data_IF_156912441749
#
_entry.id   IF_156912441749
#
_cell.length_a   1.000
_cell.length_b   1.000
_cell.length_c   1.000
_cell.angle_alpha   90.00
_cell.angle_beta   90.00
_cell.angle_gamma   90.00
#
_symmetry.space_group_name_H-M   'P 1'
#
loop_
_entity.id
_entity.type
_entity.pdbx_description
1 polymer ?
#
# COMPACT_ATOMS: atom_id res chain seq x y z
N UNK A 1 -7.95 -16.53 35.93
CA UNK A 1 -6.77 -16.41 34.68
C UNK A 1 -5.36 -16.01 35.40
N UNK A 2 -4.14 -16.78 35.13
CA UNK A 2 -2.91 -16.19 35.53
C UNK A 2 -2.66 -14.48 34.95
N UNK A 3 -3.43 -13.97 33.85
CA UNK A 3 -3.30 -12.63 33.27
C UNK A 3 -4.16 -11.95 33.97
N UNK A 4 -5.11 -12.00 35.17
CA UNK A 4 -6.57 -11.22 35.62
C UNK A 4 -5.71 -10.31 36.22
N UNK A 5 -6.05 -8.93 36.24
CA UNK A 5 -5.38 -7.95 37.17
C UNK A 5 -4.36 -7.11 36.52
N UNK A 6 -3.23 -6.56 37.17
CA UNK A 6 -2.32 -6.13 36.95
C UNK A 6 -1.46 -7.27 35.90
N UNK A 7 -1.32 -8.44 36.05
CA UNK A 7 -0.56 -9.42 35.37
C UNK A 7 -1.13 -9.22 33.63
N UNK A 8 -2.00 -8.52 33.60
CA UNK A 8 -2.44 -8.75 32.27
C UNK A 8 -1.92 -7.03 31.44
N UNK A 9 -1.48 -6.27 32.41
CA UNK A 9 -0.98 -4.90 32.30
C UNK A 9 0.33 -4.87 31.22
N UNK A 10 0.52 -5.25 30.23
CA UNK A 10 1.45 -5.24 29.41
C UNK A 10 1.95 -3.42 28.87
N UNK A 11 3.42 -3.40 29.21
CA UNK A 11 3.83 -2.00 28.58
C UNK A 11 5.15 -2.58 27.80
N UNK A 12 4.96 -1.78 26.82
CA UNK A 12 6.04 -2.06 25.40
C UNK A 12 7.22 -1.10 25.37
N UNK A 13 8.34 -1.12 24.99
CA UNK A 13 9.65 -0.25 25.20
C UNK A 13 10.41 -0.78 23.74
N UNK A 14 11.28 -0.01 23.06
CA UNK A 14 12.35 -0.76 22.48
C UNK A 14 13.57 -0.25 22.85
N UNK A 15 13.99 -1.73 23.20
CA UNK A 15 15.81 -1.71 24.38
C UNK A 15 16.89 -1.14 23.27
N UNK A 16 17.96 -0.47 24.10
CA UNK A 16 18.83 0.41 23.20
C UNK A 16 18.50 1.48 22.36
N UNK A 17 17.64 2.32 22.70
CA UNK A 17 16.91 3.58 21.61
C UNK A 17 18.02 4.27 20.98
N UNK A 18 19.27 3.76 20.23
CA UNK A 18 20.19 4.47 19.93
C UNK A 18 19.40 5.31 18.37
N UNK A 19 19.01 4.83 17.79
CA UNK A 19 18.11 4.76 16.90
C UNK A 19 16.69 6.15 16.42
N UNK A 20 16.86 7.32 16.24
CA UNK A 20 15.69 8.22 16.48
C UNK A 20 14.69 7.94 15.29
N UNK A 21 14.70 6.86 14.09
CA UNK A 21 14.17 6.06 12.72
C UNK A 21 12.85 5.86 13.66
N UNK A 22 12.78 5.30 14.92
CA UNK A 22 11.55 4.45 15.14
C UNK A 22 11.04 4.52 16.19
N UNK A 23 9.85 4.36 17.11
CA UNK A 23 9.77 4.49 18.07
C UNK A 23 8.20 3.13 18.11
N UNK A 24 7.87 3.35 19.44
CA UNK A 24 6.66 2.37 20.16
C UNK A 24 5.94 2.79 20.72
N UNK A 25 4.93 2.62 20.48
CA UNK A 25 3.46 2.82 21.47
C UNK A 25 3.38 1.90 22.72
N UNK A 26 3.82 2.95 23.67
CA UNK A 26 4.28 1.72 25.16
C UNK A 26 2.66 0.76 25.42
N UNK A 27 1.52 1.01 25.04
CA UNK A 27 0.23 0.61 25.78
C UNK A 27 0.05 -0.41 24.67
N UNK A 28 -0.13 -0.11 23.37
CA UNK A 28 -0.56 -1.38 22.06
C UNK A 28 0.87 -2.03 21.84
N UNK A 29 1.78 -1.63 22.13
CA UNK A 29 3.77 -2.43 21.19
C UNK A 29 3.13 -1.74 19.81
N UNK A 30 2.66 -0.78 19.22
CA UNK A 30 2.34 -0.52 17.51
C UNK A 30 3.79 0.43 17.63
N UNK A 31 4.61 -0.06 16.61
CA UNK A 31 6.09 0.67 15.90
C UNK A 31 5.54 1.33 14.94
N UNK A 32 6.24 2.53 15.34
CA UNK A 32 5.85 3.85 14.42
C UNK A 32 7.44 4.41 13.79
N UNK A 33 7.13 5.08 12.55
CA UNK A 33 8.40 5.55 11.79
C UNK A 33 8.12 6.98 12.57
N UNK A 34 9.51 7.41 12.81
CA UNK A 34 9.87 8.93 13.41
C UNK A 34 10.47 9.58 12.22
N UNK A 35 11.77 9.03 11.90
CA UNK A 35 12.24 9.22 10.82
C UNK A 35 13.53 8.64 10.05
N UNK A 36 12.59 8.42 8.58
CA UNK A 36 13.40 7.49 7.86
C UNK A 36 13.23 7.80 6.77
N UNK A 37 13.10 9.17 6.00
CA UNK A 37 13.37 9.58 5.14
C UNK A 37 14.81 9.89 4.38
N UNK A 38 15.32 9.42 3.03
CA UNK A 38 16.40 8.86 2.93
C UNK A 38 17.30 8.00 3.41
N UNK A 39 16.62 7.52 4.57
CA UNK A 39 17.10 5.94 5.03
C UNK A 39 17.51 4.62 4.09
N UNK A 40 18.03 3.98 3.66
CA UNK A 40 18.16 2.95 3.15
C UNK A 40 18.45 1.57 3.93
N UNK A 41 18.53 0.27 4.15
CA UNK A 41 18.84 -0.57 5.00
C UNK A 41 18.14 -1.44 6.11
N UNK A 42 18.60 -2.57 6.61
CA UNK A 42 17.90 -3.04 8.00
C UNK A 42 18.14 -2.22 9.33
N UNK A 43 17.16 -2.59 9.96
CA UNK A 43 17.51 -1.68 11.33
C UNK A 43 16.87 -2.82 12.77
N UNK A 44 17.57 -3.32 12.98
CA UNK A 44 17.39 -4.32 14.15
C UNK A 44 16.62 -4.07 15.27
N UNK A 45 15.37 -3.73 15.52
CA UNK A 45 15.40 -3.37 16.47
C UNK A 45 15.47 -4.26 17.90
N UNK A 46 15.08 -4.19 18.68
CA UNK A 46 14.93 -5.56 19.97
C UNK A 46 13.80 -4.53 20.81
N UNK A 47 12.46 -5.20 20.88
CA UNK A 47 11.62 -4.33 21.69
C UNK A 47 11.48 -5.49 22.88
N UNK A 48 11.21 -4.85 23.88
CA UNK A 48 10.04 -5.30 25.46
C UNK A 48 8.93 -5.16 25.93
N UNK A 49 8.73 -6.24 26.47
CA UNK A 49 7.33 -5.98 26.78
C UNK A 49 7.15 -6.59 28.03
N UNK A 50 6.67 -5.91 29.36
CA UNK A 50 7.18 -6.01 30.95
C UNK A 50 5.55 -5.56 31.34
N UNK A 51 5.27 -7.28 31.98
CA UNK A 51 3.96 -7.28 32.55
C UNK A 51 3.55 -5.81 33.93
N UNK A 52 2.66 -5.95 34.85
CA UNK A 52 2.43 -5.69 35.84
C UNK A 52 2.88 -3.73 35.88
N UNK A 53 2.42 -3.21 34.64
CA UNK A 53 2.65 -2.04 34.39
C UNK A 53 4.14 -1.18 34.18
N UNK A 54 4.98 -2.39 33.90
CA UNK A 54 6.42 -2.00 33.66
C UNK A 54 6.67 -2.32 35.03
N UNK A 55 6.61 -2.89 35.90
CA UNK A 55 7.29 -3.25 37.25
C UNK A 55 7.90 -4.77 37.57
N UNK A 56 7.38 -5.72 36.59
CA UNK A 56 7.50 -6.77 36.78
C UNK A 56 8.88 -7.86 35.80
N UNK A 57 8.00 -8.98 35.04
CA UNK A 57 9.10 -9.73 34.52
C UNK A 57 9.10 -9.20 32.90
N UNK A 58 9.95 -9.21 32.13
CA UNK A 58 10.43 -8.83 31.10
C UNK A 58 10.64 -10.40 30.11
N UNK A 59 9.86 -10.05 28.86
CA UNK A 59 10.24 -10.71 27.80
C UNK A 59 10.67 -9.86 26.59
N UNK A 60 11.38 -10.21 25.71
CA UNK A 60 12.09 -9.75 24.59
C UNK A 60 12.54 -10.22 23.39
N UNK A 61 12.01 -9.84 22.09
CA UNK A 61 11.73 -10.09 20.66
C UNK A 61 12.71 -9.16 19.79
N UNK A 62 13.81 -9.78 18.67
CA UNK A 62 13.93 -8.64 17.69
C UNK A 62 12.86 -8.58 16.69
N UNK A 63 12.89 -7.67 15.99
CA UNK A 63 12.39 -6.99 14.88
C UNK A 63 13.24 -5.94 14.02
N UNK A 64 13.13 -6.91 12.77
CA UNK A 64 13.86 -6.47 11.59
C UNK A 64 13.00 -5.74 10.86
N UNK A 65 13.33 -4.56 10.55
CA UNK A 65 13.06 -3.47 9.30
C UNK A 65 13.80 -3.24 8.89
N UNK A 66 13.18 -3.20 7.29
CA UNK A 66 13.82 -2.97 6.05
C UNK A 66 13.09 -1.74 5.69
N UNK A 67 13.96 -0.83 5.06
CA UNK A 67 13.41 0.12 4.51
C UNK A 67 14.34 0.20 3.07
N UNK A 68 13.58 0.16 2.35
CA UNK A 68 14.04 0.39 0.83
C UNK A 68 13.61 1.76 0.80
N UNK A 69 14.41 2.00 -0.83
CA UNK A 69 14.47 3.35 -1.72
C UNK A 69 13.33 3.19 -2.38
N UNK A 70 12.35 2.26 -2.28
CA UNK A 70 11.36 1.88 -2.85
C UNK A 70 10.09 3.12 -2.90
N UNK A 71 10.52 3.17 -4.42
CA UNK A 71 9.27 4.21 -5.68
C UNK A 71 7.67 4.04 -5.11
N UNK A 72 6.97 5.08 -4.97
CA UNK A 72 5.32 4.32 -4.72
C UNK A 72 4.77 3.81 -5.99
N UNK A 73 5.77 3.54 -7.20
CA UNK A 73 4.72 3.38 -8.27
C UNK A 73 4.82 1.84 -8.70
N UNK A 74 5.64 1.29 -7.73
CA UNK A 74 5.78 -0.05 -7.94
C UNK A 74 4.52 -1.06 -6.82
N UNK A 75 3.83 0.06 -6.04
CA UNK A 75 2.46 -0.55 -5.34
C UNK A 75 1.53 -1.57 -6.01
N UNK A 76 0.83 -2.38 -5.89
CA UNK A 76 -0.31 -2.45 -6.50
C UNK A 76 -1.18 -2.69 -5.29
N UNK A 77 -2.97 -2.87 -5.18
CA UNK A 77 -3.84 -2.92 -4.75
C UNK A 77 -4.86 -4.26 -5.11
N UNK A 78 -4.45 -4.99 -4.46
CA UNK A 78 -5.18 -6.47 -4.28
C UNK A 78 -6.68 -6.06 -3.51
N UNK A 79 -7.48 -5.74 -4.02
CA UNK A 79 -8.78 -5.97 -3.78
C UNK A 79 -9.58 -7.49 -3.55
N UNK A 80 -10.03 -7.84 -1.90
CA UNK A 80 -10.70 -9.12 -1.13
C UNK A 80 -12.13 -9.13 -1.05
N UNK A 81 -12.99 -9.30 -1.80
CA UNK A 81 -14.40 -9.55 -0.73
C UNK A 81 -14.73 -10.02 0.51
N UNK A 82 -12.93 -9.96 1.16
CA UNK A 82 -13.40 -10.25 2.97
C UNK A 82 -13.39 -8.84 3.68
N UNK A 83 -14.13 -8.99 5.07
CA UNK A 83 -13.90 -8.23 6.29
C UNK A 83 -12.34 -7.93 5.95
N UNK A 84 -12.08 -6.84 6.85
CA UNK A 84 -10.67 -6.59 7.01
C UNK A 84 -10.37 -7.45 8.23
N UNK A 85 -10.75 -7.69 9.40
CA UNK A 85 -10.45 -8.06 10.27
C UNK A 85 -10.70 -9.74 10.50
N UNK A 86 -10.90 -10.17 9.35
CA UNK A 86 -11.08 -11.41 8.52
C UNK A 86 -9.41 -11.84 8.13
N UNK A 87 -9.34 -10.81 7.11
CA UNK A 87 -8.31 -10.67 6.18
C UNK A 87 -6.81 -10.27 7.10
N UNK A 88 -6.68 -9.57 8.07
CA UNK A 88 -5.60 -9.35 8.90
C UNK A 88 -5.25 -10.22 9.89
N UNK A 89 -6.80 -11.34 10.42
CA UNK A 89 -6.38 -12.44 11.22
C UNK A 89 -5.76 -13.48 10.48
N UNK A 90 -5.67 -13.75 9.15
CA UNK A 90 -5.05 -14.87 8.50
C UNK A 90 -3.83 -14.14 6.87
N UNK A 91 -3.70 -12.68 7.24
CA UNK A 91 -2.51 -12.15 6.39
C UNK A 91 -1.37 -12.88 6.04
N UNK A 92 -0.92 -13.59 7.10
CA UNK A 92 0.22 -14.18 6.51
C UNK A 92 0.07 -15.39 5.56
N UNK A 93 -0.81 -16.10 5.84
CA UNK A 93 -1.77 -16.86 4.71
C UNK A 93 -2.00 -16.58 3.44
N UNK A 94 -2.93 -15.46 3.46
CA UNK A 94 -2.73 -14.58 1.81
C UNK A 94 -1.60 -14.26 1.79
N UNK A 95 -0.39 -13.88 2.25
CA UNK A 95 0.96 -13.45 1.60
C UNK A 95 1.32 -14.69 0.99
N UNK A 96 1.27 -15.99 1.75
CA UNK A 96 1.95 -17.01 1.37
C UNK A 96 1.26 -17.67 0.20
N UNK A 97 -0.16 -17.54 0.15
CA UNK A 97 -0.68 -18.11 -1.30
C UNK A 97 -0.26 -17.29 -2.77
N UNK A 98 -0.22 -15.86 -2.23
CA UNK A 98 0.30 -14.63 -3.09
C UNK A 98 1.69 -15.22 -3.77
N UNK A 99 2.79 -15.19 -2.39
CA UNK A 99 3.76 -15.72 -2.92
C UNK A 99 3.89 -17.38 -3.43
N UNK A 100 3.61 -17.82 -3.23
CA UNK A 100 3.55 -19.38 -3.86
C UNK A 100 2.79 -19.37 -5.61
N UNK A 101 1.76 -18.57 -5.45
CA UNK A 101 1.08 -18.39 -7.08
C UNK A 101 1.93 -17.76 -8.05
N UNK A 102 2.87 -16.61 -7.66
CA UNK A 102 3.36 -15.86 -8.40
C UNK A 102 4.95 -15.74 -8.42
N UNK A 103 5.16 -16.90 -7.82
CA UNK A 103 6.87 -16.99 -7.43
C UNK A 103 7.53 -16.08 -7.06
N UNK A 104 7.13 -14.97 -6.33
CA UNK A 104 7.83 -13.89 -5.96
C UNK A 104 7.60 -13.55 -4.69
N UNK A 105 8.26 -12.86 -3.88
CA UNK A 105 8.20 -12.66 -1.99
C UNK A 105 7.74 -11.17 -2.21
N UNK A 106 6.19 -10.93 -1.65
CA UNK A 106 5.66 -10.38 -1.22
C UNK A 106 5.50 -9.76 -0.02
N UNK A 107 5.71 -8.51 -0.45
CA UNK A 107 6.05 -7.81 0.80
C UNK A 107 4.20 -6.69 0.79
N UNK A 108 3.83 -6.99 2.30
CA UNK A 108 2.22 -6.19 2.67
C UNK A 108 2.29 -4.78 3.13
N UNK A 109 2.36 -4.17 2.26
CA UNK A 109 2.84 -2.41 2.92
C UNK A 109 1.70 -1.53 3.41
N UNK A 110 0.15 -2.11 3.18
CA UNK A 110 -1.01 -1.67 4.23
C UNK A 110 -2.24 -2.13 4.06
N UNK A 111 -3.20 -2.33 4.94
CA UNK A 111 -4.23 -3.11 4.57
C UNK A 111 -5.19 -2.09 5.47
N UNK A 112 -6.02 -1.91 4.40
CA UNK A 112 -7.30 -1.40 4.96
C UNK A 112 -8.87 -1.41 4.49
N UNK A 113 -9.64 -1.03 5.09
CA UNK A 113 -11.23 -1.29 4.36
C UNK A 113 -11.71 0.66 4.18
N UNK A 114 -11.81 1.00 2.72
CA UNK A 114 -12.87 2.05 2.65
C UNK A 114 -14.74 2.33 3.49
N UNK A 115 -14.34 2.28 5.10
CA UNK A 115 -15.93 2.22 5.47
C UNK A 115 -16.67 3.48 5.51
N UNK A 116 -15.59 4.38 4.79
CA UNK A 116 -16.65 6.15 4.22
C UNK A 116 -16.98 6.34 3.04
N UNK A 117 -17.68 4.92 2.13
CA UNK A 117 -17.97 5.32 1.19
C UNK A 117 -19.54 4.69 1.10
N UNK A 118 -20.09 3.98 1.45
CA UNK A 118 -20.97 3.14 1.99
C UNK A 118 -22.44 3.59 2.34
N UNK A 119 -23.15 4.39 1.73
CA UNK A 119 -24.48 4.98 2.25
C UNK A 119 -25.30 4.77 1.28
N UNK A 120 -25.18 4.19 0.61
CA UNK A 120 -26.18 3.20 -0.46
C UNK A 120 -25.70 2.39 -1.07
N UNK A 121 -26.53 1.25 -0.74
CA UNK A 121 -26.68 -0.19 -1.63
C UNK A 121 -25.83 -1.72 -1.37
N UNK A 122 -26.44 -2.46 -0.06
CA UNK A 122 -25.90 -3.47 0.17
C UNK A 122 -24.52 -3.80 0.36
N UNK A 123 -24.22 -4.20 1.52
CA UNK A 123 -22.74 -4.60 1.86
C UNK A 123 -22.16 -5.16 1.00
N UNK A 124 -20.78 -4.85 1.21
CA UNK A 124 -19.43 -4.81 0.65
C UNK A 124 -18.25 -4.72 1.72
N UNK A 125 -18.03 -5.96 2.45
CA UNK A 125 -16.77 -6.38 3.25
C UNK A 125 -15.81 -6.40 2.03
N UNK A 126 -15.35 -5.36 2.02
CA UNK A 126 -14.06 -5.23 1.12
C UNK A 126 -12.79 -4.98 1.79
N UNK A 127 -12.08 -5.75 1.36
CA UNK A 127 -10.92 -4.89 2.03
C UNK A 127 -9.49 -4.93 0.68
N UNK A 128 -8.65 -4.01 1.26
CA UNK A 128 -7.65 -3.73 0.05
C UNK A 128 -6.40 -3.33 0.75
N UNK A 129 -5.56 -4.31 -0.03
CA UNK A 129 -4.44 -4.99 0.56
C UNK A 129 -3.20 -4.48 -0.78
N UNK A 130 -2.28 -3.44 -0.09
CA UNK A 130 -1.54 -2.90 -1.05
C UNK A 130 0.15 -3.60 -0.55
N UNK A 131 0.26 -4.29 -1.81
CA UNK A 131 1.46 -4.78 -1.97
C UNK A 131 2.41 -4.70 -2.82
N UNK A 132 4.17 -4.96 -2.41
CA UNK A 132 4.67 -4.55 -3.71
C UNK A 132 5.30 -6.12 -3.45
N UNK A 133 5.57 -6.29 -5.20
CA UNK A 133 6.73 -7.72 -5.35
C UNK A 133 8.07 -7.39 -5.74
N UNK A 134 8.93 -8.42 -5.11
CA UNK A 134 10.69 -8.55 -4.91
C UNK A 134 11.20 -9.81 -6.14
N UNK A 135 11.77 -10.28 -6.85
CA UNK A 135 12.37 -11.15 -7.01
C UNK A 135 13.25 -11.78 -6.10
N UNK A 136 14.34 -12.56 -6.50
CA UNK A 136 15.01 -13.35 -6.10
C UNK A 136 16.25 -12.48 -5.08
N UNK A 137 16.26 -11.63 -5.91
CA UNK A 137 18.00 -10.72 -5.77
C UNK A 137 17.41 -9.24 -4.93
N UNK A 138 16.08 -9.37 -4.27
CA UNK A 138 15.53 -8.46 -3.71
C UNK A 138 15.25 -6.89 -4.69
N UNK A 139 15.21 -6.95 -6.05
CA UNK A 139 14.63 -6.30 -6.55
C UNK A 139 13.02 -6.66 -7.42
N UNK A 140 12.60 -4.68 -7.17
CA UNK A 140 11.07 -4.69 -7.12
C UNK A 140 10.72 -5.00 -8.82
N UNK A 141 9.87 -5.85 -8.38
CA UNK A 141 8.68 -6.22 -10.21
C UNK A 141 8.23 -4.54 -10.38
N UNK A 142 7.59 -4.73 -11.61
CA UNK A 142 7.17 -3.61 -12.19
C UNK A 142 6.04 -3.83 -11.96
N UNK A 143 4.89 -2.61 -11.19
CA UNK A 143 3.58 -2.87 -10.87
C UNK A 143 2.51 -3.56 -11.99
N UNK A 144 2.99 -3.66 -13.13
CA UNK A 144 2.06 -3.59 -14.43
C UNK A 144 2.75 -5.05 -14.66
N UNK A 145 3.71 -5.84 -14.39
CA UNK A 145 4.14 -7.34 -14.36
C UNK A 145 3.28 -7.88 -13.12
N UNK A 146 3.29 -7.35 -11.78
CA UNK A 146 2.04 -8.05 -10.68
C UNK A 146 0.76 -7.86 -10.97
N UNK A 147 0.36 -6.96 -11.24
CA UNK A 147 -0.90 -6.78 -12.28
C UNK A 147 -1.40 -7.99 -13.42
N UNK A 148 -0.38 -7.99 -14.19
CA UNK A 148 -0.87 -9.03 -15.23
C UNK A 148 -0.44 -10.42 -14.59
N UNK A 149 -0.04 -10.53 -13.79
CA UNK A 149 0.39 -11.96 -13.13
C UNK A 149 -1.01 -12.62 -12.24
N UNK A 150 -1.54 -11.47 -11.34
CA UNK A 150 -2.48 -11.95 -10.57
C UNK A 150 -3.70 -11.83 -11.52
N UNK A 151 -3.85 -10.72 -12.51
CA UNK A 151 -5.04 -11.31 -13.44
C UNK A 151 -5.11 -12.74 -14.04
N UNK A 152 -3.81 -13.09 -14.75
CA UNK A 152 -3.88 -14.27 -15.22
C UNK A 152 -3.57 -15.97 -14.28
N UNK A 153 -3.30 -15.45 -12.74
CA UNK A 153 -3.51 -16.41 -11.86
C UNK A 153 -4.76 -16.03 -11.09
N UNK A 154 -6.04 -15.35 -11.57
CA UNK A 154 -6.57 -14.88 -10.56
C UNK A 154 -7.75 -16.33 -10.28
N UNK A 155 -8.00 -16.83 -11.18
CA UNK A 155 -8.74 -18.45 -10.31
C UNK A 155 -8.07 -19.05 -9.99
N UNK A 156 -7.06 -19.12 -10.14
CA UNK A 156 -5.80 -20.13 -8.67
C UNK A 156 -5.79 -19.20 -7.74
N UNK A 157 -5.67 -17.90 -7.69
CA UNK A 157 -5.83 -17.04 -6.09
C UNK A 157 -6.95 -17.19 -5.89
N UNK A 158 -7.73 -17.24 -6.29
CA UNK A 158 -9.61 -17.01 -5.49
C UNK A 158 -9.87 -18.67 -5.01
N UNK A 159 -9.20 -19.85 -5.45
CA UNK A 159 -9.46 -21.00 -4.85
C UNK A 159 -8.57 -21.24 -4.01
N UNK A 160 -7.45 -20.68 -3.81
CA UNK A 160 -6.63 -21.11 -2.61
C UNK A 160 -6.84 -20.59 -1.40
N UNK A 161 -7.18 -18.84 -2.08
CA UNK A 161 -7.99 -18.29 -0.82
C UNK A 161 -9.22 -18.57 -0.35
N UNK A 162 -10.13 -19.40 -1.16
CA UNK A 162 -11.10 -19.75 -1.01
C UNK A 162 -11.21 -21.11 0.62
N UNK A 163 -9.85 -21.46 0.79
CA UNK A 163 -9.80 -22.82 1.65
C UNK A 163 -8.96 -21.81 2.77
N UNK A 164 -8.26 -20.66 2.64
CA UNK A 164 -7.71 -20.00 3.75
C UNK A 164 -9.25 -19.65 4.38
N UNK A 165 -10.34 -18.43 3.76
CA UNK A 165 -11.33 -18.19 4.28
C UNK A 165 -12.49 -19.15 4.88
N UNK A 166 -12.54 -19.87 4.56
CA UNK A 166 -13.57 -21.09 4.49
C UNK A 166 -14.70 -20.34 4.02
N UNK A 167 -14.99 -19.37 3.06
CA UNK A 167 -15.95 -19.25 1.91
C UNK A 167 -15.32 -18.29 0.34
N UNK A 168 -16.44 -18.09 0.28
CA UNK A 168 -15.89 -17.81 -1.54
C UNK A 168 -15.46 -16.32 -1.58
N UNK A 169 -14.42 -16.51 -2.37
CA UNK A 169 -13.50 -15.23 -2.43
C UNK A 169 -13.35 -14.71 -4.19
N UNK A 170 -13.74 -13.28 -3.96
CA UNK A 170 -13.37 -12.56 -5.55
C UNK A 170 -12.04 -11.91 -5.06
N UNK A 171 -11.02 -11.94 -5.81
CA UNK A 171 -9.74 -11.00 -6.29
C UNK A 171 -9.81 -10.37 -7.43
N UNK A 172 -9.71 -9.47 -6.95
CA UNK A 172 -9.57 -8.06 -8.12
C UNK A 172 -8.17 -7.08 -7.79
N UNK A 173 -7.59 -6.75 -9.02
CA UNK A 173 -6.59 -5.61 -8.74
C UNK A 173 -7.22 -4.33 -9.50
N UNK A 174 -7.11 -3.35 -8.16
CA UNK A 174 -7.39 -2.11 -8.37
C UNK A 174 -6.65 -1.32 -9.31
N UNK A 175 -7.30 -0.67 -10.15
CA UNK A 175 -6.77 0.31 -11.74
C UNK A 175 -6.55 1.65 -11.13
N UNK A 176 -6.02 2.51 -11.39
CA UNK A 176 -6.08 4.01 -11.44
C UNK A 176 -7.07 4.25 -12.13
N UNK A 177 -8.02 4.79 -11.10
CA UNK A 177 -9.20 4.92 -11.86
C UNK A 177 -9.04 6.38 -12.91
N UNK A 178 -9.69 5.78 -14.17
CA UNK A 178 -9.24 6.79 -15.18
C UNK A 178 -9.38 8.52 -15.32
N UNK A 179 -10.20 9.31 -14.14
CA UNK A 179 -10.31 10.14 -14.22
C UNK A 179 -8.88 10.91 -12.81
N UNK A 180 -8.19 10.32 -12.69
CA UNK A 180 -6.71 10.54 -12.19
C UNK A 180 -5.86 10.80 -13.39
N UNK A 181 -6.26 11.64 -14.44
CA UNK A 181 -5.03 12.57 -15.42
C UNK A 181 -4.11 13.18 -14.41
N UNK A 182 -2.87 12.95 -14.44
CA UNK A 182 -1.38 13.82 -13.78
C UNK A 182 -1.81 14.77 -14.41
N UNK A 183 -1.34 15.80 -13.12
CA UNK A 183 -1.40 17.14 -13.10
C UNK A 183 -0.56 17.42 -14.56
N UNK A 184 0.93 16.97 -15.16
CA UNK A 184 1.20 16.97 -16.12
C UNK A 184 1.09 16.74 -17.33
N UNK A 185 0.10 15.74 -17.40
CA UNK A 185 -1.07 15.20 -18.46
C UNK A 185 -1.74 16.06 -18.30
N UNK A 186 -2.75 16.92 -17.95
CA UNK A 186 -3.62 18.13 -17.62
C UNK A 186 -2.50 19.38 -18.31
N UNK A 187 -1.27 19.65 -17.79
CA UNK A 187 -0.60 20.74 -18.75
C UNK A 187 -0.03 20.72 -19.80
N UNK A 188 -0.24 19.58 -20.20
CA UNK A 188 0.06 18.95 -21.58
C UNK A 188 -1.06 19.02 -22.39
N UNK A 189 -1.74 18.41 -21.97
CA UNK A 189 -3.37 18.97 -23.04
C UNK A 189 -3.85 20.68 -23.13
N UNK A 190 -3.73 21.05 -21.97
CA UNK A 190 -3.61 22.71 -21.86
C UNK A 190 -3.26 23.66 -22.81
N UNK A 191 -1.91 23.22 -22.53
CA UNK A 191 -0.29 23.67 -23.72
C UNK A 191 -0.69 23.47 -25.22
N UNK A 192 -0.69 22.18 -25.53
CA UNK A 192 -1.02 21.66 -26.71
C UNK A 192 -2.41 22.43 -27.42
N UNK A 193 -3.77 23.13 -26.50
CA UNK A 193 -4.74 23.54 -27.16
C UNK A 193 -4.64 24.78 -27.57
N UNK A 194 -3.98 25.26 -25.70
CA UNK A 194 -3.90 26.87 -25.90
C UNK A 194 -2.77 27.28 -27.66
N UNK A 195 -1.62 26.70 -27.82
CA UNK A 195 -1.05 26.73 -29.11
C UNK A 195 -1.81 26.38 -30.40
N UNK A 196 -2.81 25.23 -30.43
CA UNK A 196 -3.40 25.50 -31.62
C UNK A 196 -4.51 26.74 -31.71
N UNK A 197 -4.91 27.20 -30.41
CA UNK A 197 -6.30 28.15 -30.65
C UNK A 197 -5.03 29.74 -31.21
N UNK A 198 -3.96 29.61 -30.30
CA UNK A 198 -3.18 31.36 -30.86
C UNK A 198 -2.50 30.97 -32.15
N UNK A 199 -2.24 30.02 -33.15
CA UNK A 199 -1.92 29.70 -34.45
C UNK A 199 -3.43 29.93 -35.18
N UNK A 200 -4.25 29.80 -34.75
CA UNK A 200 -5.66 29.68 -35.31
C UNK A 200 -5.61 31.15 -35.43
N UNK A 201 -5.16 31.64 -34.10
CA UNK A 201 -5.43 33.49 -34.19
C UNK A 201 -5.10 34.11 -35.06
N UNK A 202 -4.06 33.25 -35.15
CA UNK A 202 -2.19 34.36 -36.34
C UNK A 202 -3.07 34.15 -37.23
N UNK A 203 -3.41 32.83 -37.77
CA UNK A 203 -3.61 33.06 -39.21
C UNK A 203 -4.71 33.55 -39.70
N UNK A 204 -6.14 33.86 -38.50
CA UNK A 204 -7.23 34.59 -38.78
C UNK A 204 -6.42 35.92 -39.22
N UNK A 205 -5.88 36.56 -38.21
CA UNK A 205 -5.34 37.75 -37.80
C UNK A 205 -4.38 38.16 -39.63
N UNK A 206 -3.64 37.44 -39.90
CA UNK A 206 -3.05 37.50 -41.06
C UNK A 206 -3.97 37.39 -42.49
N UNK A 207 -5.01 36.82 -42.67
CA UNK A 207 -6.21 36.74 -43.52
C UNK A 207 -6.26 38.18 -43.42
N UNK A 208 -7.21 38.71 -42.37
CA UNK A 208 -7.64 40.10 -42.26
C UNK A 208 -6.81 40.71 -42.27
N UNK A 209 -5.27 41.00 -42.46
CA UNK A 209 -4.40 41.87 -42.39
C UNK A 209 -4.39 42.10 -44.43
N UNK A 210 -4.49 40.89 -44.76
CA UNK A 210 -4.26 40.81 -46.36
C UNK A 210 -5.20 40.91 -46.82
N UNK A 211 -5.85 40.77 -46.45
CA UNK A 211 -7.16 41.62 -47.41
C UNK A 211 -7.58 42.94 -47.06
N UNK A 212 -7.05 43.32 -45.82
CA UNK A 212 -7.15 44.84 -45.44
C UNK A 212 -6.27 46.09 -46.22
N UNK A 213 -5.23 45.10 -47.04
CA UNK A 213 -4.12 45.95 -47.49
C UNK A 213 -4.45 45.97 -49.09
N UNK A 214 -5.56 45.32 -49.41
CA UNK A 214 -5.68 44.79 -50.82
C UNK A 214 -7.09 46.00 -51.40
N UNK A 215 -7.62 46.62 -50.10
CA UNK A 215 -8.40 47.96 -50.55
C UNK A 215 -7.88 49.23 -50.43
#
# INVERSE_FOLDING_TARGET
DPDSGDNGLLLYSLVNHQTNEFDIDENTGQIFTVSVAGKVGTFNLEVQATDQGGKGLTARTNVNVIVDSSSSNNIVVLVLNQKINVVEKSINEVERVIEDILAWNIYIVDVYSNEFQSRTTESTDVTYVKIIAVDEANEEIPAEDVKRKLREQKANIEKELEKVFSTTVTAAVEEPSADSTSPELVATIVLSVLLACTLIAFLVYVVISIKRKRY
#
